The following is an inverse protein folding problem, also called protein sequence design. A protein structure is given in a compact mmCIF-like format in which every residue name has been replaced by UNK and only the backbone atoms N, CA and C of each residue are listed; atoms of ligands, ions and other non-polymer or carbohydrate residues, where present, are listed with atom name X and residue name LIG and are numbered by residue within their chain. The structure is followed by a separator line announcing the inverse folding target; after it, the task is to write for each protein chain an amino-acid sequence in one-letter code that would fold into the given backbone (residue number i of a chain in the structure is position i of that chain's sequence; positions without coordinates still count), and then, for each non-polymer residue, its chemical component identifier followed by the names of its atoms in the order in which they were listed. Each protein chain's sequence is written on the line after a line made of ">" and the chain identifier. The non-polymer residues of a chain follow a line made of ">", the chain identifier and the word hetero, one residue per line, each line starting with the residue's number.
data_IF_822535394738
#
_entry.id   IF_822535394738
#
_cell.length_a   1.000
_cell.length_b   1.000
_cell.length_c   1.000
_cell.angle_alpha   90.00
_cell.angle_beta   90.00
_cell.angle_gamma   90.00
#
_symmetry.space_group_name_H-M   'P 1'
#
loop_
_entity.id
_entity.type
_entity.pdbx_description
1 polymer ?
#
# COMPACT_ATOMS: atom_id res chain seq x y z
N UNK A 1 17.40 4.86 31.66
CA UNK A 1 17.23 3.05 31.54
C UNK A 1 16.40 2.79 30.06
N UNK A 2 17.33 2.39 29.26
CA UNK A 2 17.40 1.90 28.00
C UNK A 2 15.79 0.88 28.29
N UNK A 3 15.38 1.67 27.59
CA UNK A 3 13.83 1.13 27.22
C UNK A 3 14.03 0.02 26.27
N UNK A 4 14.11 -1.34 26.90
CA UNK A 4 14.16 -2.67 25.81
C UNK A 4 12.90 -2.75 25.05
N UNK A 5 12.90 -2.23 23.69
CA UNK A 5 11.77 -2.47 22.84
C UNK A 5 11.78 -4.21 22.68
N UNK A 6 10.23 -4.71 22.87
CA UNK A 6 10.40 -5.77 22.35
C UNK A 6 11.02 -6.38 21.21
N UNK A 7 11.11 -7.98 20.98
CA UNK A 7 11.80 -8.48 19.99
C UNK A 7 10.51 -8.27 18.77
N UNK A 8 9.64 -8.39 18.73
CA UNK A 8 8.48 -8.31 18.12
C UNK A 8 7.51 -7.34 18.68
N UNK A 9 6.73 -6.55 17.67
CA UNK A 9 5.75 -5.68 17.97
C UNK A 9 4.37 -6.29 17.26
N UNK A 10 3.56 -6.19 17.71
CA UNK A 10 2.17 -7.09 17.28
C UNK A 10 1.12 -5.62 17.11
N UNK A 11 0.08 -5.81 16.23
CA UNK A 11 -1.09 -4.32 16.46
C UNK A 11 -2.01 -5.76 16.33
N UNK A 12 -3.84 -5.61 17.07
CA UNK A 12 -4.41 -5.81 17.28
C UNK A 12 -5.35 -5.76 15.92
N UNK A 13 -6.18 -6.44 15.60
CA UNK A 13 -7.00 -5.79 14.29
C UNK A 13 -7.65 -4.55 14.19
N UNK A 14 -7.96 -4.40 15.41
CA UNK A 14 -9.11 -2.88 15.92
C UNK A 14 -7.69 -1.71 15.68
N UNK A 15 -6.51 -2.15 15.12
CA UNK A 15 -5.84 -1.33 14.63
C UNK A 15 -5.42 -1.46 13.48
N UNK A 16 -5.63 -2.19 12.45
CA UNK A 16 -4.96 -2.29 11.53
C UNK A 16 -5.90 -0.73 10.02
N UNK A 17 -5.14 -0.92 9.94
CA UNK A 17 -5.67 0.62 8.99
C UNK A 17 -6.77 0.14 7.80
N UNK A 18 -7.68 1.20 7.81
CA UNK A 18 -9.25 1.45 7.16
C UNK A 18 -8.88 1.63 5.42
N UNK A 19 -8.38 2.27 5.29
CA UNK A 19 -7.71 3.13 3.88
C UNK A 19 -6.85 2.28 3.35
N UNK A 20 -6.49 2.12 1.58
CA UNK A 20 -5.22 2.45 1.18
C UNK A 20 -5.07 3.82 1.21
N UNK A 21 -3.35 4.27 0.91
CA UNK A 21 -2.92 5.22 0.36
C UNK A 21 -2.07 5.06 -0.70
N UNK A 22 -2.99 6.30 -1.97
CA UNK A 22 -2.21 6.26 -3.14
C UNK A 22 -1.04 7.34 -2.68
N UNK A 23 -0.10 6.85 -2.70
CA UNK A 23 1.33 7.74 -3.30
C UNK A 23 1.11 8.64 -4.25
N UNK A 24 0.40 8.42 -5.64
CA UNK A 24 0.66 9.30 -6.65
C UNK A 24 0.18 10.70 -6.56
N UNK A 25 -0.90 10.89 -5.32
CA UNK A 25 -1.44 11.85 -4.40
C UNK A 25 -0.76 12.99 -4.47
N UNK A 26 0.16 13.09 -3.98
CA UNK A 26 1.47 14.04 -3.45
C UNK A 26 2.50 14.22 -4.03
N UNK A 27 2.83 12.86 -5.27
CA UNK A 27 4.07 13.31 -6.03
C UNK A 27 4.00 14.48 -6.60
N UNK A 28 4.59 15.17 -6.63
CA UNK A 28 4.90 16.28 -7.30
C UNK A 28 5.29 16.24 -8.24
N UNK A 29 5.91 15.36 -9.36
CA UNK A 29 6.07 14.86 -10.93
C UNK A 29 4.96 13.48 -10.57
N UNK A 30 4.21 13.59 -11.52
CA UNK A 30 3.20 12.16 -11.93
C UNK A 30 4.02 11.65 -12.76
N UNK A 31 3.69 10.02 -12.59
CA UNK A 31 4.68 9.24 -13.49
C UNK A 31 3.72 9.24 -14.79
N UNK A 32 4.43 8.91 -15.79
CA UNK A 32 3.76 8.66 -17.46
C UNK A 32 2.27 8.08 -17.21
N UNK A 33 1.39 8.88 -17.70
CA UNK A 33 -0.13 8.33 -18.15
C UNK A 33 0.17 6.66 -19.23
N UNK A 34 -0.38 5.67 -18.57
CA UNK A 34 -0.56 4.63 -19.64
C UNK A 34 -1.51 5.06 -20.80
N UNK A 35 -0.18 4.49 -21.81
CA UNK A 35 -0.96 4.61 -22.81
C UNK A 35 -1.37 3.75 -23.76
N UNK A 36 -2.73 3.79 -25.07
CA UNK A 36 -2.95 2.97 -25.42
C UNK A 36 -2.14 2.81 -26.63
N UNK A 37 -1.74 1.06 -27.27
CA UNK A 37 -0.40 1.02 -27.92
C UNK A 37 -1.55 1.27 -29.57
N UNK A 38 -2.72 1.52 -29.82
CA UNK A 38 -3.25 2.03 -31.15
C UNK A 38 -2.76 3.10 -31.51
N UNK A 39 -3.25 3.89 -29.88
CA UNK A 39 -3.46 5.73 -30.40
C UNK A 39 -2.06 6.48 -29.94
N UNK A 40 -1.65 5.93 -29.15
CA UNK A 40 -0.57 6.90 -28.27
C UNK A 40 -1.30 7.95 -27.49
N UNK A 41 -2.29 7.80 -26.90
CA UNK A 41 -3.21 8.93 -26.36
C UNK A 41 -3.23 7.75 -24.87
N UNK A 42 -3.18 8.70 -23.55
CA UNK A 42 -3.58 8.49 -22.46
C UNK A 42 -5.07 7.44 -22.50
N UNK A 43 -4.70 6.11 -21.50
CA UNK A 43 -5.59 5.35 -21.89
C UNK A 43 -7.32 6.15 -20.63
N UNK A 44 -8.14 5.77 -21.20
CA UNK A 44 -9.46 5.99 -20.40
C UNK A 44 -9.81 5.07 -19.38
N UNK A 45 -10.60 5.10 -18.69
CA UNK A 45 -11.55 3.94 -17.86
C UNK A 45 -12.19 2.88 -18.39
N UNK A 46 -12.75 3.27 -19.67
CA UNK A 46 -13.45 2.19 -20.80
C UNK A 46 -12.35 1.26 -21.01
N UNK A 47 -11.40 2.10 -21.66
CA UNK A 47 -10.14 0.93 -22.58
C UNK A 47 -9.52 0.52 -21.46
N UNK A 48 -9.22 0.11 -20.53
CA UNK A 48 -8.89 0.29 -19.12
C UNK A 48 -9.36 -1.09 -18.78
N UNK A 49 -10.96 -1.16 -18.87
CA UNK A 49 -11.78 -2.35 -18.09
C UNK A 49 -12.07 -3.33 -19.05
N UNK A 50 -11.17 -3.26 -20.31
CA UNK A 50 -11.21 -4.31 -21.07
C UNK A 50 -10.64 -4.89 -20.43
N UNK A 51 -9.58 -5.13 -19.64
CA UNK A 51 -8.52 -6.29 -19.05
C UNK A 51 -9.07 -6.16 -17.73
N UNK A 52 -9.09 -4.90 -16.99
CA UNK A 52 -9.25 -5.25 -15.31
C UNK A 52 -10.48 -4.85 -15.08
N UNK A 53 -11.23 -5.46 -13.93
CA UNK A 53 -12.36 -4.73 -13.29
C UNK A 53 -12.44 -3.24 -13.18
N UNK A 54 -13.51 -2.45 -13.88
CA UNK A 54 -13.61 -1.49 -13.61
C UNK A 54 -13.50 -0.36 -12.47
N UNK A 55 -13.78 -0.98 -11.28
CA UNK A 55 -13.11 -0.06 -9.90
C UNK A 55 -11.52 -0.13 -9.95
N UNK A 56 -10.92 -0.85 -10.36
CA UNK A 56 -9.79 -1.28 -10.34
C UNK A 56 -8.80 -0.21 -11.35
N UNK A 57 -9.64 -0.19 -12.79
CA UNK A 57 -9.37 0.76 -13.71
C UNK A 57 -9.52 2.14 -13.34
N UNK A 58 -10.82 2.74 -12.42
CA UNK A 58 -10.88 3.83 -12.24
C UNK A 58 -9.25 4.36 -11.14
N UNK A 59 -9.21 3.55 -10.37
CA UNK A 59 -7.89 3.55 -9.02
C UNK A 59 -6.83 3.81 -10.00
N UNK A 60 -6.27 2.93 -11.20
CA UNK A 60 -4.88 3.31 -11.18
C UNK A 60 -4.67 4.67 -12.32
N UNK A 61 -5.89 5.29 -12.77
CA UNK A 61 -5.46 6.30 -13.36
C UNK A 61 -6.40 7.72 -12.55
N UNK A 62 -6.14 7.59 -10.80
CA UNK A 62 -6.57 8.19 -10.16
C UNK A 62 -5.16 8.83 -9.49
N UNK A 63 -4.89 10.04 -9.84
CA UNK A 63 -3.58 10.88 -9.27
C UNK A 63 -3.96 11.48 -7.78
N UNK A 64 -4.83 11.71 -7.96
CA UNK A 64 -5.64 12.98 -6.88
C UNK A 64 -5.96 12.53 -5.39
N UNK A 65 -6.61 11.12 -5.30
CA UNK A 65 -7.02 10.78 -4.08
C UNK A 65 -6.33 10.09 -3.68
N UNK A 66 -6.01 10.73 -2.16
CA UNK A 66 -4.78 9.98 -1.22
C UNK A 66 -5.09 8.56 -0.21
N UNK A 67 -6.47 8.77 0.06
CA UNK A 67 -6.62 7.57 1.09
C UNK A 67 -8.07 6.59 0.24
N UNK A 68 -8.25 6.07 -0.14
CA UNK A 68 -9.26 5.35 -0.76
C UNK A 68 -9.60 4.29 0.68
N UNK A 69 -10.69 4.11 0.94
CA UNK A 69 -11.61 3.25 1.90
C UNK A 69 -11.30 1.73 1.70
N UNK A 70 -10.97 1.02 2.49
CA UNK A 70 -11.19 -0.78 1.89
C UNK A 70 -12.34 -1.02 2.18
N UNK A 71 -12.78 -2.01 0.93
CA UNK A 71 -14.11 -2.44 1.71
C UNK A 71 -14.30 -3.71 2.54
N UNK A 72 -15.31 -3.59 3.24
CA UNK A 72 -15.43 -4.11 4.49
C UNK A 72 -15.10 -5.72 4.39
N UNK A 73 -15.51 -6.18 3.10
CA UNK A 73 -15.35 -8.29 2.75
C UNK A 73 -14.10 -8.06 2.88
N UNK A 74 -13.30 -7.02 2.44
CA UNK A 74 -11.43 -7.07 2.37
C UNK A 74 -10.93 -6.90 3.67
N UNK A 75 -11.24 -5.79 4.45
CA UNK A 75 -10.93 -5.80 5.62
C UNK A 75 -10.91 -7.62 6.55
N UNK A 76 -11.94 -7.72 6.11
CA UNK A 76 -12.63 -9.25 6.94
C UNK A 76 -11.68 -10.64 6.21
N UNK A 77 -11.46 -10.20 5.25
CA UNK A 77 -10.74 -11.06 4.07
C UNK A 77 -9.22 -10.82 5.00
N UNK A 78 -8.29 -9.61 5.15
CA UNK A 78 -6.92 -9.09 5.59
C UNK A 78 -6.86 -10.27 6.95
N UNK A 79 -7.79 -9.80 8.13
CA UNK A 79 -7.69 -10.57 9.27
C UNK A 79 -7.26 -12.03 9.67
N UNK A 80 -7.36 -12.56 8.39
CA UNK A 80 -6.91 -14.14 7.95
C UNK A 80 -5.40 -13.87 8.20
N UNK A 81 -4.57 -12.94 7.91
CA UNK A 81 -3.13 -13.12 8.22
C UNK A 81 -2.06 -11.56 8.48
N UNK A 82 -3.37 -10.57 8.62
CA UNK A 82 -2.26 -9.18 8.53
C UNK A 82 -3.23 -8.86 10.48
N UNK A 83 -2.77 -8.08 10.98
CA UNK A 83 -1.59 -7.19 10.31
C UNK A 83 -0.72 -7.98 11.03
N UNK A 84 0.59 -8.05 10.09
CA UNK A 84 2.41 -8.85 9.92
C UNK A 84 2.92 -7.93 11.02
N UNK A 85 3.41 -8.97 12.09
CA UNK A 85 4.16 -8.68 12.96
C UNK A 85 5.79 -7.48 12.88
N UNK A 86 5.90 -6.52 13.76
CA UNK A 86 7.01 -5.90 12.80
C UNK A 86 8.08 -6.41 13.83
N UNK A 87 9.32 -7.21 13.61
CA UNK A 87 10.59 -7.83 14.70
C UNK A 87 11.83 -7.13 14.34
N UNK A 88 11.93 -6.62 15.25
CA UNK A 88 13.78 -6.08 15.68
C UNK A 88 14.70 -6.97 15.43
N UNK A 89 15.71 -6.40 14.75
CA UNK A 89 16.46 -7.66 14.18
C UNK A 89 18.12 -7.55 15.45
N UNK A 90 17.76 -7.82 16.29
CA UNK A 90 18.69 -7.49 17.40
C UNK A 90 20.11 -8.79 17.23
N UNK A 91 19.93 -9.68 16.39
CA UNK A 91 21.31 -10.80 16.08
C UNK A 91 22.15 -9.87 14.97
N UNK A 92 21.08 -9.35 14.26
CA UNK A 92 21.96 -8.90 12.95
C UNK A 92 22.46 -7.55 13.11
N UNK A 93 22.13 -6.43 14.40
CA UNK A 93 22.38 -5.22 15.43
C UNK A 93 23.99 -5.51 15.96
N UNK A 94 23.94 -6.94 16.73
CA UNK A 94 25.30 -7.34 17.04
C UNK A 94 26.36 -7.57 16.38
N UNK A 95 25.38 -8.37 15.38
CA UNK A 95 26.47 -9.01 14.12
C UNK A 95 27.32 -7.41 13.67
N UNK A 96 26.45 -6.91 13.24
CA UNK A 96 27.21 -5.64 12.31
C UNK A 96 27.45 -4.10 13.30
N UNK A 97 27.83 -4.78 14.72
CA UNK A 97 27.87 -3.34 15.76
C UNK A 97 27.79 -2.00 15.47
N UNK A 98 26.26 -1.94 14.92
CA UNK A 98 26.03 -0.73 14.97
C UNK A 98 25.52 -0.14 16.26
N UNK A 99 25.31 0.84 16.52
CA UNK A 99 24.41 1.87 17.18
C UNK A 99 22.58 2.06 17.64
N UNK A 100 22.34 0.98 16.64
CA UNK A 100 20.95 1.11 16.25
C UNK A 100 20.18 0.27 17.43
#
# INVERSE_FOLDING_TARGET
>A
MEKNIPYKIYLEETEMPKQWYNVRADMKNKPAPLLNPATLEPMTVEQLSAVFCTELAKQEVDDKTAYIDIPQEILDFYKMYRPSPLVRAYCLEKALGTPA
#
